data_IF_174259989968
#
_entry.id   IF_174259989968
#
_cell.length_a   1.000
_cell.length_b   1.000
_cell.length_c   1.000
_cell.angle_alpha   90.00
_cell.angle_beta   90.00
_cell.angle_gamma   90.00
#
_symmetry.space_group_name_H-M   'P 1'
#
loop_
_entity.id
_entity.type
_entity.pdbx_description
1 polymer ?
#
# COMPACT_ATOMS: atom_id res chain seq x y z
N UNK A 1 -26.66 51.26 25.31
CA UNK A 1 -27.56 50.19 25.46
C UNK A 1 -26.48 49.33 24.64
N UNK A 2 -26.03 47.96 25.39
CA UNK A 2 -25.20 46.33 24.95
C UNK A 2 -24.63 46.57 23.90
N UNK A 3 -23.59 45.92 24.54
CA UNK A 3 -22.27 45.01 24.14
C UNK A 3 -23.35 44.06 22.86
N UNK A 4 -22.94 43.74 22.05
CA UNK A 4 -22.72 42.11 21.08
C UNK A 4 -21.70 41.87 21.15
N UNK A 5 -20.71 40.92 21.64
CA UNK A 5 -19.38 40.63 20.73
C UNK A 5 -19.91 39.15 20.30
N UNK A 6 -19.52 39.03 19.05
CA UNK A 6 -20.08 38.11 18.09
C UNK A 6 -18.35 37.12 18.45
N UNK A 7 -18.53 36.47 19.42
CA UNK A 7 -17.26 35.11 19.63
C UNK A 7 -18.18 34.20 18.89
N UNK A 8 -17.57 33.09 17.94
CA UNK A 8 -18.06 31.96 17.95
C UNK A 8 -17.34 31.44 16.46
N UNK A 9 -16.45 30.54 15.88
CA UNK A 9 -16.25 29.41 16.75
C UNK A 9 -15.11 28.75 15.79
N UNK A 10 -13.97 28.28 15.86
CA UNK A 10 -12.75 27.75 15.33
C UNK A 10 -12.95 26.84 15.10
N UNK A 11 -13.03 25.89 13.93
CA UNK A 11 -13.36 24.70 14.02
C UNK A 11 -12.03 24.27 13.64
N UNK A 12 -11.09 23.67 14.57
CA UNK A 12 -9.68 23.00 14.89
C UNK A 12 -10.12 21.48 14.88
N UNK A 13 -9.99 21.28 13.60
CA UNK A 13 -10.35 19.48 13.28
C UNK A 13 -8.92 19.23 13.71
N UNK A 14 -8.68 18.63 14.84
CA UNK A 14 -7.86 18.08 15.24
C UNK A 14 -7.76 16.30 14.79
N UNK A 15 -6.72 15.52 14.28
CA UNK A 15 -6.89 14.61 13.51
C UNK A 15 -6.72 13.53 14.24
N UNK A 16 -8.04 12.48 13.70
CA UNK A 16 -8.53 11.43 14.47
C UNK A 16 -7.88 10.29 13.80
N UNK A 17 -6.26 10.60 13.24
CA UNK A 17 -5.70 9.24 12.90
C UNK A 17 -4.89 8.82 13.08
N UNK A 18 -4.24 9.45 14.73
CA UNK A 18 -3.15 8.90 15.49
C UNK A 18 -2.80 7.63 16.09
N UNK A 19 -4.32 7.19 16.39
CA UNK A 19 -4.78 6.13 17.23
C UNK A 19 -4.69 4.86 16.60
N UNK A 20 -4.58 4.06 15.47
CA UNK A 20 -5.03 2.95 14.67
C UNK A 20 -3.57 1.69 14.67
N UNK A 21 -2.31 2.83 14.98
CA UNK A 21 -0.79 2.35 14.91
C UNK A 21 -0.53 0.97 16.00
N UNK A 22 -1.41 1.35 17.26
CA UNK A 22 -1.29 0.85 18.51
C UNK A 22 -1.95 -0.90 19.21
N UNK A 23 -2.76 -0.90 18.07
CA UNK A 23 -3.15 -1.57 18.19
C UNK A 23 -3.15 -3.03 17.84
N UNK A 24 -2.53 -3.09 16.83
CA UNK A 24 -1.45 -3.89 16.08
C UNK A 24 -0.55 -4.56 16.58
N UNK A 25 0.07 -4.18 18.03
CA UNK A 25 1.38 -5.05 18.59
C UNK A 25 0.98 -5.59 19.32
N UNK A 26 -0.57 -5.81 20.03
CA UNK A 26 -0.40 -6.68 21.24
C UNK A 26 -1.16 -8.02 21.21
N UNK A 27 -1.70 -8.60 20.42
CA UNK A 27 -2.25 -9.29 20.06
C UNK A 27 -1.40 -10.72 20.05
N UNK A 28 -0.30 -10.80 19.73
CA UNK A 28 0.72 -11.98 20.00
C UNK A 28 0.40 -12.36 21.48
N UNK A 29 -0.60 -12.98 21.96
CA UNK A 29 -0.40 -13.56 23.07
C UNK A 29 -0.94 -15.28 23.32
N UNK A 30 0.64 -15.77 23.17
CA UNK A 30 0.61 -17.28 23.34
C UNK A 30 -0.69 -18.51 23.82
N UNK A 31 -0.65 -19.11 22.27
CA UNK A 31 -1.11 -20.63 23.15
C UNK A 31 0.17 -21.63 22.06
N UNK A 32 0.43 -22.63 22.43
CA UNK A 32 1.36 -23.29 22.18
C UNK A 32 -0.09 -24.31 20.89
N UNK A 33 0.19 -23.47 20.14
CA UNK A 33 -0.71 -24.44 18.82
C UNK A 33 1.02 -25.36 17.84
N UNK A 34 0.23 -26.42 17.98
CA UNK A 34 1.35 -27.71 17.12
C UNK A 34 1.26 -27.07 15.47
N UNK A 35 0.52 -25.99 15.16
CA UNK A 35 0.52 -25.32 13.74
C UNK A 35 1.93 -24.93 12.75
N UNK A 36 2.38 -25.61 12.03
CA UNK A 36 3.49 -24.98 11.49
C UNK A 36 3.85 -23.56 11.29
N UNK A 37 5.12 -23.11 10.74
CA UNK A 37 5.13 -21.54 10.70
C UNK A 37 4.50 -21.25 9.60
N UNK A 38 3.99 -21.75 8.52
CA UNK A 38 3.51 -21.67 7.42
C UNK A 38 2.17 -21.10 7.52
N UNK A 39 1.20 -22.20 8.42
CA UNK A 39 -0.23 -22.42 8.82
C UNK A 39 -0.28 -20.74 9.51
N UNK A 40 0.79 -20.37 10.77
CA UNK A 40 0.62 -19.35 11.44
C UNK A 40 0.62 -17.94 10.09
N UNK A 41 1.80 -18.25 9.47
CA UNK A 41 1.95 -16.80 8.66
C UNK A 41 0.45 -16.95 7.79
N UNK A 42 -0.68 -17.86 7.05
CA UNK A 42 -1.18 -17.84 6.29
C UNK A 42 -2.71 -17.07 7.50
N UNK A 43 -3.03 -17.62 8.29
CA UNK A 43 -3.99 -16.92 9.13
C UNK A 43 -3.51 -15.53 9.72
N UNK A 44 -2.20 -15.18 10.15
CA UNK A 44 -2.08 -13.95 9.94
C UNK A 44 -2.30 -12.95 8.96
N UNK A 45 -1.74 -13.58 7.79
CA UNK A 45 -2.46 -12.86 6.58
C UNK A 45 -3.48 -12.27 6.24
N UNK A 46 -4.45 -13.47 6.63
CA UNK A 46 -5.53 -13.52 6.56
C UNK A 46 -6.68 -12.61 7.44
N UNK A 47 -6.01 -12.46 8.40
CA UNK A 47 -6.49 -11.57 9.63
C UNK A 47 -6.24 -9.82 9.28
N UNK A 48 -4.88 -10.02 8.49
CA UNK A 48 -4.54 -8.85 8.45
C UNK A 48 -5.37 -8.14 7.11
N UNK A 49 -5.41 -8.72 6.05
CA UNK A 49 -6.30 -8.24 4.48
C UNK A 49 -7.61 -8.39 5.33
N UNK A 50 -8.14 -8.72 5.93
CA UNK A 50 -10.17 -8.97 6.37
C UNK A 50 -9.62 -7.01 7.55
N UNK A 51 -8.51 -6.94 8.15
CA UNK A 51 -8.64 -5.22 9.18
C UNK A 51 -8.95 -4.41 8.10
N UNK A 52 -7.63 -4.78 7.08
CA UNK A 52 -7.86 -3.49 5.96
C UNK A 52 -8.88 -3.69 5.02
N UNK A 53 -9.53 -4.28 4.72
CA UNK A 53 -10.74 -4.63 4.16
C UNK A 53 -11.64 -3.71 4.73
N UNK A 54 -12.08 -3.87 6.02
CA UNK A 54 -12.91 -3.09 6.91
C UNK A 54 -12.65 -1.50 7.17
N UNK A 55 -11.46 -1.15 7.02
CA UNK A 55 -10.64 -0.01 7.72
C UNK A 55 -10.40 0.50 6.52
N UNK A 56 -10.85 0.30 5.22
CA UNK A 56 -10.68 1.25 4.12
C UNK A 56 -11.84 1.63 3.06
N UNK A 57 -12.73 0.24 3.30
CA UNK A 57 -14.01 0.22 2.34
C UNK A 57 -13.36 -0.69 0.95
N UNK A 58 -11.97 -1.74 1.39
CA UNK A 58 -11.31 -2.20 0.45
C UNK A 58 -11.29 -3.71 -0.50
N UNK A 59 -11.45 -3.35 -1.90
CA UNK A 59 -11.41 -5.42 -2.03
C UNK A 59 -9.72 -5.38 -2.26
N UNK A 60 -9.30 -7.34 -2.72
CA UNK A 60 -8.14 -7.67 -2.71
C UNK A 60 -8.10 -7.40 -4.23
N UNK A 61 -7.24 -6.92 -4.77
CA UNK A 61 -6.73 -6.53 -6.15
C UNK A 61 -6.56 -8.03 -6.88
N UNK A 62 -7.43 -8.48 -7.92
CA UNK A 62 -7.57 -9.59 -9.00
C UNK A 62 -6.98 -9.40 -9.97
N UNK A 63 -6.69 -9.99 -10.96
CA UNK A 63 -6.85 -9.68 -12.00
C UNK A 63 -7.61 -9.34 -13.19
N UNK A 64 -8.99 -8.95 -12.09
CA UNK A 64 -9.98 -8.51 -13.09
C UNK A 64 -10.01 -6.85 -12.84
N UNK A 65 -9.73 -5.92 -13.78
CA UNK A 65 -9.87 -4.20 -13.50
C UNK A 65 -10.74 -3.58 -13.49
N UNK A 66 -11.70 -4.41 -13.60
CA UNK A 66 -13.16 -3.53 -13.85
C UNK A 66 -13.61 -3.07 -12.21
N UNK A 67 -13.05 -3.00 -11.59
CA UNK A 67 -13.49 -3.07 -10.03
C UNK A 67 -12.53 -1.44 -9.36
N UNK A 68 -11.48 -1.50 -10.02
CA UNK A 68 -10.06 -1.06 -9.27
C UNK A 68 -9.91 0.42 -9.32
N UNK A 69 -11.15 1.13 -10.43
CA UNK A 69 -11.16 2.53 -10.29
C UNK A 69 -12.39 3.18 -9.30
N UNK A 70 -12.87 2.18 -8.98
CA UNK A 70 -14.41 2.78 -7.96
C UNK A 70 -13.98 2.71 -6.62
N UNK A 71 -12.81 2.00 -6.07
CA UNK A 71 -12.74 1.58 -4.55
C UNK A 71 -10.76 1.28 -4.12
N UNK A 72 -10.78 1.37 -3.11
CA UNK A 72 -9.65 1.01 -2.41
C UNK A 72 -9.12 -0.45 -3.02
N UNK A 73 -8.20 -0.32 -3.49
CA UNK A 73 -7.79 -2.08 -3.65
C UNK A 73 -6.25 -2.38 -2.60
N UNK A 74 -6.47 -3.62 -2.22
CA UNK A 74 -5.09 -4.48 -1.22
C UNK A 74 -4.88 -5.08 -2.50
N UNK A 75 -3.33 -4.43 -2.63
CA UNK A 75 -2.34 -4.86 -3.34
C UNK A 75 -0.99 -5.76 -2.71
N UNK A 76 -1.33 -7.33 -2.57
CA UNK A 76 0.01 -8.34 -2.12
C UNK A 76 0.63 -8.03 -2.61
N UNK A 77 2.21 -7.45 -2.52
CA UNK A 77 3.17 -6.58 -3.27
C UNK A 77 4.76 -6.80 -3.07
N UNK A 78 5.34 -7.14 -3.91
CA UNK A 78 6.77 -7.03 -3.46
C UNK A 78 7.31 -6.17 -3.85
N UNK A 79 8.29 -4.72 -2.92
CA UNK A 79 8.51 -3.88 -3.25
C UNK A 79 9.61 -4.23 -4.10
N UNK A 80 9.80 -3.24 -5.15
CA UNK A 80 11.12 -3.24 -6.07
C UNK A 80 11.95 -2.11 -6.88
N UNK A 81 11.57 -0.66 -5.54
CA UNK A 81 12.23 0.63 -5.99
C UNK A 81 11.21 2.11 -4.96
N UNK A 82 11.85 2.86 -4.97
CA UNK A 82 11.84 3.95 -4.07
C UNK A 82 12.26 5.33 -4.83
N UNK A 83 11.29 6.51 -5.32
CA UNK A 83 11.94 7.50 -6.10
C UNK A 83 11.34 8.73 -5.14
N UNK A 84 12.59 9.32 -4.81
CA UNK A 84 12.07 10.75 -4.30
C UNK A 84 12.24 12.07 -5.10
N UNK A 85 11.67 12.78 -5.52
CA UNK A 85 11.88 13.88 -6.27
C UNK A 85 11.09 15.35 -5.71
N UNK A 86 11.80 16.04 -5.33
CA UNK A 86 11.38 17.41 -4.78
C UNK A 86 10.20 17.43 -3.76
N UNK A 87 9.22 17.28 -4.11
CA UNK A 87 7.86 17.34 -3.65
C UNK A 87 7.12 15.41 -3.72
N UNK A 88 7.34 14.77 -3.90
CA UNK A 88 7.21 13.44 -4.51
C UNK A 88 7.59 12.64 -4.10
N UNK A 89 6.71 11.33 -3.39
CA UNK A 89 7.78 10.56 -2.41
C UNK A 89 6.45 9.34 -3.57
N UNK A 90 7.91 7.99 -4.02
CA UNK A 90 6.99 7.19 -4.59
C UNK A 90 7.50 5.67 -4.46
N UNK A 91 6.91 4.93 -4.25
CA UNK A 91 7.04 3.76 -4.17
C UNK A 91 6.56 2.68 -5.40
N UNK A 92 7.81 1.74 -5.86
CA UNK A 92 7.56 1.04 -6.61
C UNK A 92 7.17 -0.33 -6.82
N UNK A 93 6.09 -1.06 -6.90
CA UNK A 93 6.36 -2.18 -6.38
C UNK A 93 5.64 -3.75 -7.63
N UNK A 94 5.86 -4.80 -7.43
CA UNK A 94 5.48 -5.50 -8.09
C UNK A 94 4.36 -6.36 -7.52
N UNK A 95 3.04 -6.70 -8.00
CA UNK A 95 1.95 -7.17 -7.29
C UNK A 95 2.08 -8.63 -7.58
N UNK A 96 1.85 -9.88 -6.51
CA UNK A 96 2.26 -10.77 -6.27
C UNK A 96 0.71 -11.65 -6.82
N UNK A 97 0.19 -12.04 -8.02
CA UNK A 97 -0.76 -12.38 -8.38
C UNK A 97 -0.41 -13.73 -9.21
N UNK A 98 -1.44 -14.55 -9.57
CA UNK A 98 -1.01 -16.05 -10.34
C UNK A 98 -1.92 -15.09 -11.68
N UNK A 99 -1.63 -14.56 -11.93
CA UNK A 99 -2.14 -14.06 -13.28
C UNK A 99 -1.44 -14.47 -14.64
N UNK A 100 -2.15 -14.61 -15.89
CA UNK A 100 -0.77 -14.87 -16.78
C UNK A 100 0.03 -13.29 -17.25
N UNK A 101 -0.85 -12.19 -17.02
CA UNK A 101 -0.30 -10.69 -17.32
C UNK A 101 0.48 -10.80 -15.80
N UNK A 102 1.44 -9.96 -15.92
CA UNK A 102 2.05 -9.27 -14.71
C UNK A 102 1.76 -8.02 -14.42
N UNK A 103 1.55 -7.61 -13.17
CA UNK A 103 0.95 -6.12 -13.00
C UNK A 103 1.54 -5.65 -11.98
N UNK A 104 2.06 -4.23 -12.14
CA UNK A 104 3.01 -3.68 -11.36
C UNK A 104 2.71 -2.19 -10.86
N UNK A 105 3.17 -1.52 -9.54
CA UNK A 105 2.52 -0.41 -9.01
C UNK A 105 3.35 0.72 -8.78
N UNK A 106 3.27 2.04 -9.55
CA UNK A 106 3.57 3.12 -9.13
C UNK A 106 2.55 4.53 -8.29
N UNK A 107 2.73 3.94 -6.92
CA UNK A 107 2.06 4.89 -6.14
C UNK A 107 2.78 6.24 -5.49
N UNK A 108 2.00 6.85 -5.35
CA UNK A 108 2.05 8.14 -4.97
C UNK A 108 2.31 8.01 -3.21
N UNK A 109 3.27 8.30 -2.58
CA UNK A 109 2.35 8.35 -1.08
C UNK A 109 3.27 9.56 -0.25
N UNK A 110 2.14 9.75 0.52
CA UNK A 110 2.75 10.77 1.80
C UNK A 110 4.17 10.26 2.64
N UNK A 111 4.56 11.72 2.97
CA UNK A 111 6.21 11.36 3.63
C UNK A 111 6.39 10.39 4.30
N UNK A 112 4.83 10.31 5.61
CA UNK A 112 4.97 9.70 6.61
C UNK A 112 5.06 8.43 6.21
N UNK A 113 4.12 7.88 5.60
CA UNK A 113 4.55 6.76 4.59
C UNK A 113 5.63 5.99 4.09
N UNK A 114 5.66 6.86 3.61
CA UNK A 114 7.27 6.50 2.25
C UNK A 114 8.66 6.82 3.10
N UNK A 115 8.82 7.24 4.22
CA UNK A 115 10.13 6.87 5.35
C UNK A 115 9.57 5.65 6.22
N UNK A 116 8.25 5.45 6.22
CA UNK A 116 7.96 4.20 6.98
C UNK A 116 8.06 3.24 6.43
N UNK A 117 8.07 3.24 4.98
CA UNK A 117 8.69 1.91 4.24
C UNK A 117 9.84 2.27 3.98
N UNK A 118 10.12 3.12 3.88
CA UNK A 118 12.11 2.66 3.34
C UNK A 118 12.50 2.11 4.49
N UNK A 119 12.05 2.13 5.74
CA UNK A 119 12.75 1.44 7.12
C UNK A 119 12.06 0.20 6.96
N UNK A 120 11.06 -0.62 6.63
CA UNK A 120 11.04 -1.49 6.11
C UNK A 120 12.49 -2.83 6.20
N UNK A 121 12.39 -4.08 6.85
CA UNK A 121 13.54 -5.06 6.51
C UNK A 121 12.90 -6.15 5.56
N UNK A 122 11.75 -6.40 5.14
CA UNK A 122 10.95 -7.02 3.87
C UNK A 122 10.49 -5.83 2.55
N UNK A 123 10.54 -6.71 1.72
CA UNK A 123 9.90 -5.95 0.66
C UNK A 123 8.87 -6.89 0.11
N UNK A 124 8.36 -7.55 1.28
CA UNK A 124 6.70 -8.22 0.66
C UNK A 124 5.60 -7.32 1.77
N UNK A 125 4.96 -6.41 1.05
CA UNK A 125 3.97 -5.45 1.73
C UNK A 125 2.40 -5.83 1.33
N UNK A 126 1.29 -5.88 1.88
CA UNK A 126 0.10 -5.64 1.60
C UNK A 126 -0.18 -4.19 1.89
N UNK A 127 -0.27 -3.03 0.70
CA UNK A 127 -0.65 -1.99 0.43
C UNK A 127 -1.76 -1.75 -0.36
N UNK A 128 -2.81 -0.84 0.85
CA UNK A 128 -4.05 -0.28 0.52
C UNK A 128 -3.86 1.06 -0.19
N UNK A 129 -4.20 1.10 -1.62
CA UNK A 129 -3.91 2.20 -2.78
C UNK A 129 -5.26 2.48 -3.05
N UNK A 130 -5.28 3.77 -4.07
CA UNK A 130 -6.34 4.19 -4.77
C UNK A 130 -5.97 4.13 -6.33
N UNK A 131 -6.23 2.88 -6.89
CA UNK A 131 -5.78 3.36 -8.16
C UNK A 131 -6.96 4.34 -9.07
N UNK A 132 -5.43 4.78 -9.57
CA UNK A 132 -6.25 6.37 -10.50
C UNK A 132 -6.24 6.37 -12.23
N UNK A 133 -5.17 5.16 -12.40
CA UNK A 133 -4.93 5.01 -13.99
C UNK A 133 -4.73 3.87 -13.93
N UNK A 134 -4.57 2.55 -15.10
CA UNK A 134 -4.11 1.79 -15.29
C UNK A 134 -3.53 1.81 -16.93
N UNK A 135 -2.42 1.52 -17.42
CA UNK A 135 -1.72 1.69 -18.58
C UNK A 135 -1.03 -0.02 -18.75
N UNK A 136 -1.91 0.12 -20.01
CA UNK A 136 -0.90 -1.36 -20.00
C UNK A 136 0.18 -0.58 -21.06
N UNK A 137 1.60 -1.56 -20.76
CA UNK A 137 3.18 -1.28 -21.72
C UNK A 137 3.57 -2.45 -21.49
N UNK A 138 4.56 -2.33 -22.41
CA UNK A 138 5.57 -3.43 -22.80
C UNK A 138 6.72 -2.64 -21.77
N UNK A 139 6.59 -3.54 -21.09
CA UNK A 139 7.93 -3.26 -19.71
C UNK A 139 9.35 -4.02 -19.70
N UNK A 140 10.60 -3.33 -19.69
CA UNK A 140 11.66 -4.76 -19.09
C UNK A 140 12.21 -3.70 -17.51
N UNK A 141 12.00 -4.36 -16.70
CA UNK A 141 12.42 -4.26 -15.88
C UNK A 141 14.20 -4.50 -15.50
N UNK A 142 15.20 -3.39 -15.47
CA UNK A 142 16.58 -3.66 -14.98
C UNK A 142 16.06 -3.28 -13.31
N UNK A 143 17.07 -3.87 -13.06
CA UNK A 143 16.87 -4.22 -11.36
C UNK A 143 18.29 -3.55 -11.09
N UNK A 144 19.30 -2.63 -11.82
CA UNK A 144 20.40 -2.41 -11.26
C UNK A 144 20.82 -0.81 -11.56
N UNK A 145 19.69 0.72 -11.96
CA UNK A 145 20.58 1.25 -12.42
C UNK A 145 20.07 1.91 -11.28
N UNK A 146 20.67 2.94 -10.47
CA UNK A 146 20.62 4.28 -9.67
C UNK A 146 21.15 5.45 -10.48
N UNK A 147 20.81 5.15 -11.99
CA UNK A 147 20.66 6.26 -12.51
C UNK A 147 19.54 7.11 -13.21
N UNK A 148 19.29 8.40 -13.23
CA UNK A 148 17.92 8.56 -13.46
C UNK A 148 17.27 8.04 -15.26
N UNK A 149 17.98 7.61 -15.45
CA UNK A 149 17.80 7.11 -17.06
C UNK A 149 16.93 5.72 -17.03
N UNK A 150 15.68 5.92 -17.62
CA UNK A 150 14.79 4.69 -17.48
C UNK A 150 14.60 4.20 -18.61
N UNK A 151 15.17 3.32 -19.26
CA UNK A 151 15.03 2.62 -20.64
C UNK A 151 14.71 0.90 -19.82
N UNK A 152 13.31 0.49 -20.47
CA UNK A 152 12.49 -1.10 -20.28
C UNK A 152 12.35 -1.50 -21.69
N UNK A 153 12.79 -2.42 -21.87
CA UNK A 153 12.54 -3.70 -22.90
C UNK A 153 11.99 -5.10 -22.78
N UNK A 154 10.42 -5.16 -22.18
CA UNK A 154 10.24 -6.40 -22.19
C UNK A 154 8.96 -7.14 -22.91
N UNK A 155 8.99 -8.14 -23.43
CA UNK A 155 7.52 -8.88 -24.36
C UNK A 155 6.29 -9.18 -24.36
N UNK A 156 6.38 -9.13 -22.70
CA UNK A 156 4.87 -9.90 -22.34
C UNK A 156 3.75 -8.68 -22.09
N UNK A 157 2.61 -8.55 -22.12
CA UNK A 157 1.57 -7.78 -21.44
C UNK A 157 1.54 -7.23 -19.73
N UNK A 158 2.51 -6.12 -19.48
CA UNK A 158 2.56 -5.83 -18.64
C UNK A 158 1.34 -4.54 -18.21
N UNK A 159 0.80 -4.35 -16.96
CA UNK A 159 0.33 -3.45 -16.61
C UNK A 159 0.58 -2.52 -15.34
N UNK A 160 0.72 -1.17 -15.42
CA UNK A 160 1.24 -0.50 -14.60
C UNK A 160 0.14 0.48 -13.79
N UNK A 161 -0.35 0.07 -12.44
CA UNK A 161 -1.06 0.38 -11.76
C UNK A 161 -0.65 1.94 -11.35
N UNK A 162 -1.24 2.91 -11.56
CA UNK A 162 -1.04 4.63 -10.92
C UNK A 162 -1.57 4.92 -10.13
N UNK A 163 -1.23 5.37 -8.91
CA UNK A 163 -2.77 5.59 -8.20
C UNK A 163 -1.67 6.55 -6.72
N UNK A 164 -2.67 6.30 -5.82
CA UNK A 164 -1.85 6.89 -4.27
C UNK A 164 -2.03 5.75 -2.95
N UNK A 165 -0.82 5.77 -2.28
CA UNK A 165 -0.88 5.18 -1.54
C UNK A 165 -1.20 5.39 -0.11
N UNK A 166 -2.06 4.65 0.50
CA UNK A 166 -3.28 4.85 1.34
C UNK A 166 -2.44 4.66 2.96
N UNK A 167 -1.81 3.31 2.91
CA UNK A 167 -0.91 2.76 4.39
C UNK A 167 -0.39 1.51 3.62
N UNK A 168 0.30 0.93 4.20
CA UNK A 168 1.14 -0.43 4.11
C UNK A 168 1.05 -1.37 5.34
N UNK A 169 0.93 -2.83 5.39
CA UNK A 169 1.63 -3.68 6.49
C UNK A 169 2.91 -4.66 5.68
N UNK A 170 3.79 -4.60 6.80
CA UNK A 170 4.82 -5.37 6.76
C UNK A 170 4.13 -6.81 7.02
N UNK A 171 4.19 -7.99 5.94
CA UNK A 171 4.09 -9.10 6.41
C UNK A 171 5.34 -10.30 6.88
N UNK A 172 5.46 -10.28 8.30
CA UNK A 172 6.58 -10.58 8.62
C UNK A 172 6.86 -12.66 8.65
N UNK A 173 7.86 -12.88 7.67
CA UNK A 173 7.94 -14.25 7.59
C UNK A 173 8.86 -14.50 8.45
#
# INVERSE_FOLDING_TARGET
>A
MNLSKSVKVGFIIIPLIYFVATIISFYSFSKKDNTSTAEKLRTHKHITINQLKSLYDAEEFDCNQSKIFSKTVLLDSTLIGFLKEKNSFIIKAKINLNCDDKYFARLSCSKNIFERVTKTKNNHLIIAAKISRIEKRKYELNFDSLDQNENFYMTENNYLLNGECLTFVELKY
#
